data_IF_622474406282
#
_entry.id   IF_622474406282
#
_cell.length_a   1.000
_cell.length_b   1.000
_cell.length_c   1.000
_cell.angle_alpha   90.00
_cell.angle_beta   90.00
_cell.angle_gamma   90.00
#
_symmetry.space_group_name_H-M   'P 1'
#
loop_
_entity.id
_entity.type
_entity.pdbx_description
1 polymer ?
#
# COMPACT_ATOMS: atom_id res chain seq x y z
N UNK A 1 -16.62 -14.61 13.25
CA UNK A 1 -16.41 -13.55 13.11
C UNK A 1 -14.51 -12.95 12.81
N UNK A 2 -14.27 -12.58 12.00
CA UNK A 2 -13.40 -12.42 11.44
C UNK A 2 -12.56 -10.98 11.52
N UNK A 3 -11.29 -10.34 11.51
CA UNK A 3 -11.25 -8.82 11.43
C UNK A 3 -10.18 -8.78 9.85
N UNK A 4 -10.80 -7.59 9.10
CA UNK A 4 -9.95 -7.54 7.96
C UNK A 4 -9.15 -6.12 8.02
N UNK A 5 -7.85 -5.83 7.97
CA UNK A 5 -7.25 -4.65 8.32
C UNK A 5 -6.42 -4.25 7.00
N UNK A 6 -7.10 -2.91 6.26
CA UNK A 6 -7.27 -2.17 5.33
C UNK A 6 -5.92 -1.35 5.62
N UNK A 7 -5.03 -1.23 4.42
CA UNK A 7 -4.12 -0.15 4.53
C UNK A 7 -4.53 0.93 3.40
N UNK A 8 -4.20 1.86 4.14
CA UNK A 8 -4.76 3.13 3.02
C UNK A 8 -6.46 2.95 2.65
N UNK A 9 -6.86 3.00 4.10
CA UNK A 9 -8.31 2.94 3.56
C UNK A 9 -9.12 3.97 2.91
N UNK A 10 -8.47 5.23 2.71
CA UNK A 10 -9.22 6.03 2.06
C UNK A 10 -8.57 6.38 0.81
N UNK A 11 -7.52 5.92 0.18
CA UNK A 11 -7.14 5.35 -0.53
C UNK A 11 -7.96 4.62 -1.96
N UNK A 12 -8.18 4.92 -2.92
CA UNK A 12 -8.63 4.34 -4.54
C UNK A 12 -8.86 2.45 -3.98
N UNK A 13 -7.69 1.96 -3.79
CA UNK A 13 -8.07 0.10 -3.79
C UNK A 13 -8.56 0.05 -2.14
N UNK A 14 -7.97 0.90 -1.32
CA UNK A 14 -8.52 0.24 0.21
C UNK A 14 -9.96 0.64 0.55
N UNK A 15 -10.85 1.49 -0.17
CA UNK A 15 -11.94 1.82 0.26
C UNK A 15 -12.61 1.12 -0.92
N UNK A 16 -12.64 0.32 -2.30
CA UNK A 16 -13.02 -0.69 -2.74
C UNK A 16 -12.92 -1.62 -1.81
N UNK A 17 -11.52 -2.28 -1.77
CA UNK A 17 -11.82 -3.35 -0.43
C UNK A 17 -12.77 -3.20 0.67
N UNK A 18 -12.74 -2.44 1.73
CA UNK A 18 -13.52 -2.03 2.19
C UNK A 18 -14.95 -2.27 2.10
N UNK A 19 -15.41 -1.82 0.82
CA UNK A 19 -16.60 -1.64 0.57
C UNK A 19 -17.05 -2.86 0.34
N UNK A 20 -16.31 -4.21 -0.23
CA UNK A 20 -16.52 -5.49 -0.85
C UNK A 20 -16.36 -6.05 0.49
N UNK A 21 -16.28 -5.81 1.29
CA UNK A 21 -16.27 -6.35 3.11
C UNK A 21 -17.29 -5.90 4.12
N UNK A 22 -17.92 -4.55 3.69
CA UNK A 22 -18.78 -4.20 4.23
C UNK A 22 -20.13 -5.38 4.09
N UNK A 23 -20.42 -6.26 3.15
CA UNK A 23 -21.63 -6.84 2.82
C UNK A 23 -21.88 -8.26 3.15
N UNK A 24 -20.35 -8.40 3.99
CA UNK A 24 -20.02 -9.66 3.80
C UNK A 24 -19.86 -10.05 5.69
N UNK A 25 -21.14 -11.23 6.23
CA UNK A 25 -21.55 -11.47 7.51
C UNK A 25 -20.35 -12.16 8.15
N UNK A 26 -20.20 -11.19 8.79
CA UNK A 26 -18.98 -11.43 10.53
C UNK A 26 -17.82 -10.80 10.11
N UNK A 27 -17.59 -9.70 8.89
CA UNK A 27 -16.40 -8.82 8.94
C UNK A 27 -16.53 -7.92 9.61
N UNK A 28 -15.56 -7.94 10.26
CA UNK A 28 -14.80 -5.86 10.95
C UNK A 28 -13.94 -5.85 10.10
N UNK A 29 -14.10 -4.42 9.78
CA UNK A 29 -13.20 -3.70 9.27
C UNK A 29 -12.34 -3.05 10.55
N UNK A 30 -10.97 -2.89 10.18
CA UNK A 30 -9.64 -1.97 10.37
C UNK A 30 -9.07 -1.10 9.63
N UNK A 31 -9.32 0.20 9.08
CA UNK A 31 -8.73 0.78 8.28
C UNK A 31 -7.21 1.85 8.89
N UNK A 32 -6.41 1.28 8.04
CA UNK A 32 -5.19 2.39 8.48
C UNK A 32 -5.09 3.71 7.19
N UNK A 33 -4.80 4.88 7.77
CA UNK A 33 -4.82 5.92 7.20
C UNK A 33 -4.02 6.84 8.05
N UNK A 34 -2.98 7.90 6.97
CA UNK A 34 -2.11 8.65 7.64
C UNK A 34 -3.06 9.78 7.75
N UNK A 35 -4.50 9.99 8.16
CA UNK A 35 -5.67 11.04 8.00
C UNK A 35 -6.68 10.66 8.71
N UNK A 36 -6.83 10.52 10.05
CA UNK A 36 -7.85 9.65 10.46
C UNK A 36 -8.53 10.57 11.30
N UNK A 37 -8.76 11.93 10.98
CA UNK A 37 -9.65 12.91 11.25
C UNK A 37 -10.27 13.47 9.62
N UNK A 38 -9.73 13.26 8.57
CA UNK A 38 -10.28 13.78 7.45
C UNK A 38 -11.87 13.22 7.10
N UNK A 39 -12.75 13.98 6.33
CA UNK A 39 -13.83 13.65 6.44
C UNK A 39 -14.31 11.98 5.58
N UNK A 40 -13.36 11.55 4.76
CA UNK A 40 -13.31 10.32 4.05
C UNK A 40 -13.25 9.19 5.60
N UNK A 41 -12.23 9.27 6.46
CA UNK A 41 -12.54 9.28 7.60
C UNK A 41 -13.21 9.00 8.82
N UNK A 42 -13.68 10.00 8.74
CA UNK A 42 -14.92 10.28 9.87
C UNK A 42 -16.02 9.47 9.22
N UNK A 43 -16.50 9.25 7.68
CA UNK A 43 -17.17 9.10 6.98
C UNK A 43 -17.34 7.08 7.37
N UNK A 44 -16.00 6.22 7.26
CA UNK A 44 -15.83 5.27 7.71
C UNK A 44 -16.08 4.96 8.96
N UNK A 45 -15.69 6.03 10.33
CA UNK A 45 -16.28 5.87 11.64
C UNK A 45 -17.92 5.11 11.50
N UNK A 46 -18.61 6.65 10.77
CA UNK A 46 -19.85 6.30 10.92
C UNK A 46 -20.60 4.74 9.99
N UNK A 47 -19.84 4.38 9.46
CA UNK A 47 -20.52 2.73 9.17
C UNK A 47 -19.61 1.91 9.81
N UNK A 48 -18.79 2.27 10.89
CA UNK A 48 -18.85 0.83 11.75
C UNK A 48 -17.40 0.52 11.55
N UNK A 49 -16.81 1.25 10.71
CA UNK A 49 -15.36 0.70 10.80
C UNK A 49 -14.31 1.07 11.65
N UNK A 50 -13.22 0.58 12.03
CA UNK A 50 -12.19 1.04 12.90
C UNK A 50 -11.16 1.80 12.32
N UNK A 51 -10.89 3.21 12.58
CA UNK A 51 -9.96 3.40 11.88
C UNK A 51 -8.69 4.21 12.99
N UNK A 52 -7.54 3.68 12.49
CA UNK A 52 -6.41 3.70 12.93
C UNK A 52 -5.55 4.96 12.21
N UNK A 53 -4.93 5.08 12.90
CA UNK A 53 -3.75 6.14 12.57
C UNK A 53 -2.50 5.70 11.70
N UNK A 54 -1.65 5.74 11.00
CA UNK A 54 -0.68 4.91 9.85
C UNK A 54 0.18 5.34 10.32
N UNK A 55 0.99 4.94 10.79
CA UNK A 55 2.50 5.18 11.11
C UNK A 55 3.47 4.33 10.54
N UNK A 56 3.76 4.71 9.45
CA UNK A 56 4.71 4.03 8.60
C UNK A 56 6.67 4.16 9.08
N UNK A 57 7.03 3.73 9.86
CA UNK A 57 8.83 4.02 10.58
C UNK A 57 8.37 3.37 11.96
N UNK A 58 7.31 3.11 12.72
CA UNK A 58 7.01 2.37 13.94
C UNK A 58 6.79 0.67 13.90
N UNK A 59 7.59 0.08 14.12
CA UNK A 59 7.73 -1.60 13.67
C UNK A 59 6.44 -1.54 15.09
N UNK A 60 6.19 -1.22 16.43
CA UNK A 60 5.11 -2.01 16.97
C UNK A 60 4.26 -1.28 16.59
N UNK A 61 3.71 0.04 16.33
CA UNK A 61 2.71 0.40 16.11
C UNK A 61 1.89 -0.36 14.84
N UNK A 62 2.87 -0.99 13.85
CA UNK A 62 2.19 -1.21 13.09
C UNK A 62 1.89 -3.02 13.36
N UNK A 63 2.59 -3.84 14.14
CA UNK A 63 2.31 -5.04 14.64
C UNK A 63 0.54 -4.73 16.00
N UNK A 64 0.81 -3.69 16.39
CA UNK A 64 -0.51 -3.50 17.17
C UNK A 64 -1.66 -3.07 16.44
N UNK A 65 -0.98 -2.71 14.76
CA UNK A 65 -2.16 -2.54 13.94
C UNK A 65 -3.21 -3.59 13.31
N UNK A 66 -2.21 -4.81 13.31
CA UNK A 66 -2.62 -6.11 12.80
C UNK A 66 -3.09 -7.09 13.80
N UNK A 67 -2.89 -6.90 15.24
CA UNK A 67 -3.70 -7.50 16.13
C UNK A 67 -4.42 -7.97 15.90
N UNK A 68 -5.01 -10.05 15.94
CA UNK A 68 -6.14 -10.14 15.78
C UNK A 68 -6.80 -10.36 14.38
N UNK A 69 -6.09 -9.43 13.43
CA UNK A 69 -6.54 -9.59 11.81
C UNK A 69 -6.46 -10.87 11.68
N UNK A 70 -7.24 -11.24 10.67
CA UNK A 70 -7.50 -12.92 10.06
C UNK A 70 -7.27 -12.73 8.60
N UNK A 71 -7.27 -11.17 7.88
CA UNK A 71 -7.13 -10.72 6.44
C UNK A 71 -6.49 -9.39 6.81
N UNK A 72 -5.45 -9.80 5.87
CA UNK A 72 -4.80 -8.07 5.64
C UNK A 72 -4.91 -7.61 4.14
N UNK A 73 -4.99 -6.84 3.63
CA UNK A 73 -4.89 -5.78 2.62
C UNK A 73 -4.10 -5.15 3.25
N UNK A 74 -2.80 -5.11 2.42
CA UNK A 74 -1.30 -4.39 2.36
C UNK A 74 -1.00 -3.67 0.64
N UNK A 75 -0.57 -2.45 0.85
CA UNK A 75 -0.34 -1.77 0.04
C UNK A 75 0.95 -0.76 0.30
N UNK A 76 1.75 -0.68 -0.58
CA UNK A 76 2.32 0.78 -0.25
C UNK A 76 2.62 1.65 -1.13
N UNK A 77 2.76 3.16 -1.26
CA UNK A 77 3.07 4.36 -1.66
C UNK A 77 3.99 4.76 -2.25
N UNK A 78 4.75 4.75 -3.07
CA UNK A 78 5.94 5.28 -3.83
C UNK A 78 5.14 6.35 -3.73
N UNK A 79 4.24 6.99 -4.45
CA UNK A 79 3.51 8.57 -4.61
C UNK A 79 3.45 9.42 -3.22
N UNK A 80 3.05 9.06 -2.48
CA UNK A 80 2.84 9.63 -0.47
C UNK A 80 4.32 9.71 -0.37
N UNK A 81 5.55 8.90 -0.70
CA UNK A 81 6.67 9.16 0.05
C UNK A 81 7.25 9.87 -0.63
N UNK A 82 7.26 10.00 -1.72
CA UNK A 82 7.91 10.84 -2.60
C UNK A 82 7.42 12.55 -2.39
N UNK A 83 5.99 12.88 -1.82
CA UNK A 83 5.28 13.95 -1.81
C UNK A 83 5.97 14.19 0.19
N UNK A 84 6.06 13.40 0.48
CA UNK A 84 6.49 13.41 2.03
C UNK A 84 7.38 14.56 2.79
N UNK A 85 7.13 15.06 3.30
CA UNK A 85 8.69 16.49 3.95
C UNK A 85 9.55 15.85 3.60
N UNK A 86 9.74 15.01 4.79
CA UNK A 86 11.04 14.54 4.74
C UNK A 86 11.68 13.89 3.69
N UNK A 87 11.26 13.19 2.95
CA UNK A 87 11.95 12.73 1.21
C UNK A 87 12.10 14.54 0.93
N UNK A 88 11.49 15.63 0.29
CA UNK A 88 11.99 16.47 -0.08
C UNK A 88 12.95 17.24 0.82
N UNK A 89 13.01 17.35 2.20
CA UNK A 89 13.86 17.87 2.72
C UNK A 89 15.18 17.00 2.83
N UNK A 90 15.11 15.83 3.05
CA UNK A 90 16.72 14.94 2.73
C UNK A 90 17.30 15.42 1.70
N UNK A 91 16.63 16.08 0.24
CA UNK A 91 17.24 16.15 -0.63
C UNK A 91 17.45 17.67 -0.47
N UNK A 92 16.79 18.47 -0.65
CA UNK A 92 17.08 20.20 -0.13
C UNK A 92 17.98 20.19 0.88
N UNK A 93 18.67 19.28 2.00
CA UNK A 93 19.94 19.48 3.00
C UNK A 93 20.98 18.93 2.19
N UNK A 94 20.57 18.10 0.93
CA UNK A 94 22.30 17.08 0.57
C UNK A 94 22.47 16.42 1.42
N UNK A 95 21.84 15.88 2.07
CA UNK A 95 21.68 14.30 2.45
C UNK A 95 21.63 13.18 1.28
N UNK A 96 20.92 13.28 0.43
CA UNK A 96 20.38 12.59 -0.85
C UNK A 96 21.00 13.27 -1.96
N UNK A 97 20.59 12.25 -2.94
CA UNK A 97 21.24 12.64 -4.69
C UNK A 97 20.09 12.93 -5.05
N UNK A 98 19.38 11.91 -4.91
CA UNK A 98 17.65 11.60 -5.50
C UNK A 98 16.76 11.71 -4.72
N UNK A 99 15.42 12.69 -4.75
CA UNK A 99 14.25 12.45 -4.14
C UNK A 99 13.30 10.99 -4.42
N UNK A 100 13.78 10.72 -5.37
CA UNK A 100 12.95 10.01 -6.23
C UNK A 100 13.43 8.38 -5.50
N UNK A 101 14.83 8.20 -5.37
CA UNK A 101 15.44 6.89 -4.91
C UNK A 101 15.40 6.99 -3.63
N UNK A 102 15.44 8.06 -2.67
CA UNK A 102 15.10 7.94 -1.04
C UNK A 102 13.45 7.28 -1.28
N UNK A 103 12.83 8.23 -1.80
CA UNK A 103 11.28 7.71 -1.51
C UNK A 103 11.09 6.06 -2.07
N UNK A 104 11.73 5.68 -2.77
CA UNK A 104 11.98 3.66 -3.59
C UNK A 104 12.49 3.40 -2.65
N UNK A 105 13.91 3.64 -1.40
CA UNK A 105 14.40 2.66 -0.50
C UNK A 105 13.39 2.67 0.63
N UNK A 106 12.87 4.24 1.20
CA UNK A 106 11.65 4.60 1.85
C UNK A 106 10.28 3.20 1.94
N UNK A 107 9.82 3.00 0.49
CA UNK A 107 8.93 2.39 0.21
C UNK A 107 9.15 0.48 0.41
N UNK A 108 10.32 0.47 -0.03
CA UNK A 108 11.29 -0.84 0.12
C UNK A 108 11.08 -1.18 2.21
N UNK A 109 11.65 -0.12 2.27
CA UNK A 109 11.62 -0.18 4.10
C UNK A 109 10.04 -0.58 4.72
N UNK A 110 9.34 0.58 4.10
CA UNK A 110 7.91 0.42 4.62
C UNK A 110 7.04 -1.03 4.51
N UNK A 111 7.50 -1.71 3.13
CA UNK A 111 6.84 -2.90 2.64
C UNK A 111 7.31 -4.15 3.46
N UNK A 112 8.59 -4.19 3.92
CA UNK A 112 9.32 -4.87 4.53
C UNK A 112 8.77 -4.81 6.09
N UNK A 113 8.58 -3.67 6.84
CA UNK A 113 8.42 -3.86 7.51
C UNK A 113 6.82 -4.52 7.74
N UNK A 114 5.86 -4.24 7.41
CA UNK A 114 4.75 -4.63 6.63
C UNK A 114 4.52 -6.61 6.54
N UNK A 115 5.65 -6.74 5.79
CA UNK A 115 5.66 -8.25 5.58
C UNK A 115 6.13 -9.07 6.79
N UNK A 116 6.85 -8.34 7.57
CA UNK A 116 7.64 -8.90 8.78
C UNK A 116 6.15 -8.99 9.86
N UNK A 117 5.34 -8.11 10.18
CA UNK A 117 4.30 -7.58 11.18
C UNK A 117 3.30 -8.50 10.37
N UNK A 118 2.84 -8.95 9.51
CA UNK A 118 2.37 -9.73 8.89
C UNK A 118 2.16 -11.38 9.24
N UNK A 119 4.12 -11.47 8.47
CA UNK A 119 4.52 -12.84 9.04
C UNK A 119 4.01 -13.27 10.44
N UNK A 120 4.70 -12.13 11.52
CA UNK A 120 4.41 -12.20 13.21
C UNK A 120 2.67 -11.94 13.30
N UNK A 121 2.07 -11.51 13.28
CA UNK A 121 0.43 -11.64 13.09
C UNK A 121 -0.04 -13.17 13.42
N UNK A 122 -0.44 -13.34 14.63
CA UNK A 122 -1.08 -14.96 15.25
C UNK A 122 -2.38 -14.99 14.45
N UNK A 123 -2.97 -16.34 13.58
CA UNK A 123 -4.22 -16.75 13.51
C UNK A 123 -4.44 -15.49 11.74
N UNK A 124 -3.15 -15.46 11.40
CA UNK A 124 -3.95 -14.53 9.89
C UNK A 124 -3.59 -15.23 9.04
N UNK A 125 -4.94 -15.66 8.46
CA UNK A 125 -5.05 -16.86 7.39
C UNK A 125 -5.01 -16.08 5.86
N UNK A 126 -4.96 -14.93 5.33
CA UNK A 126 -4.55 -14.44 4.28
C UNK A 126 -3.97 -13.02 4.01
N UNK A 127 -2.67 -12.99 3.66
CA UNK A 127 -2.39 -10.99 3.30
C UNK A 127 -2.79 -11.22 1.67
N UNK A 128 -3.58 -10.18 1.31
CA UNK A 128 -3.52 -9.83 -0.13
C UNK A 128 -2.60 -8.79 -0.16
N UNK A 129 -1.76 -8.65 -1.11
CA UNK A 129 -0.83 -7.78 -1.81
C UNK A 129 -0.95 -7.19 -2.30
N UNK A 130 -0.80 -5.24 -2.79
CA UNK A 130 -1.18 -4.68 -3.91
C UNK A 130 0.53 -4.41 -4.45
N UNK A 131 0.82 -5.11 -5.51
CA UNK A 131 2.04 -5.01 -6.10
C UNK A 131 2.13 -4.37 -7.67
N UNK A 132 2.81 -4.37 -8.48
CA UNK A 132 3.20 -4.15 -9.76
C UNK A 132 3.57 -5.69 -10.55
N UNK A 133 3.55 -5.26 -11.87
CA UNK A 133 4.24 -6.38 -12.57
C UNK A 133 5.42 -6.14 -12.64
N UNK A 134 6.23 -7.34 -11.57
CA UNK A 134 7.79 -7.37 -11.85
C UNK A 134 8.28 -8.06 -12.93
N UNK A 135 8.88 -6.71 -13.86
CA UNK A 135 9.51 -7.24 -15.13
C UNK A 135 11.31 -7.49 -14.55
N UNK A 136 11.56 -9.05 -14.88
CA UNK A 136 12.92 -9.34 -14.98
C UNK A 136 14.00 -8.41 -15.28
N UNK A 137 15.11 -8.11 -15.12
CA UNK A 137 16.14 -6.94 -15.50
C UNK A 137 16.52 -8.16 -16.60
N UNK A 138 16.57 -7.58 -17.83
CA UNK A 138 17.02 -8.45 -18.68
C UNK A 138 16.16 -9.13 -20.09
N UNK A 139 14.92 -8.59 -19.44
CA UNK A 139 13.47 -8.99 -20.66
C UNK A 139 13.55 -7.71 -21.62
N UNK A 140 13.51 -8.00 -22.91
CA UNK A 140 13.43 -6.98 -24.19
C UNK A 140 12.51 -6.01 -24.08
N UNK A 141 11.01 -6.71 -23.33
CA UNK A 141 9.94 -5.55 -23.21
C UNK A 141 9.41 -5.29 -21.96
N UNK A 142 10.84 -5.23 -21.29
CA UNK A 142 10.99 -4.62 -19.74
C UNK A 142 11.28 -2.92 -20.09
N UNK A 143 11.77 -2.23 -20.92
CA UNK A 143 12.48 -1.39 -21.00
C UNK A 143 11.81 0.28 -20.45
N UNK A 144 9.65 -0.27 -20.89
CA UNK A 144 9.41 1.07 -20.20
C UNK A 144 8.61 1.00 -18.83
N UNK A 145 9.62 0.04 -17.99
CA UNK A 145 8.86 -0.65 -16.61
C UNK A 145 10.00 -0.53 -15.56
N UNK A 146 11.28 0.43 -16.15
CA UNK A 146 12.42 0.66 -15.62
C UNK A 146 12.30 1.31 -14.38
N UNK A 147 11.27 2.24 -14.09
CA UNK A 147 10.76 3.31 -13.53
C UNK A 147 11.65 2.76 -11.67
N UNK A 148 12.45 3.70 -10.90
CA UNK A 148 12.50 3.65 -9.54
C UNK A 148 11.57 2.81 -8.84
N UNK A 149 9.83 3.16 -8.78
CA UNK A 149 8.84 3.09 -8.72
C UNK A 149 8.49 1.91 -8.21
N UNK A 150 8.83 1.09 -9.61
CA UNK A 150 9.16 -0.27 -9.37
C UNK A 150 9.67 -1.72 -8.99
N UNK A 151 10.55 -1.11 -8.17
CA UNK A 151 11.77 -1.45 -7.70
C UNK A 151 11.39 -2.44 -6.50
N UNK A 152 10.89 -1.48 -5.68
CA UNK A 152 10.32 -1.24 -4.00
C UNK A 152 9.47 -2.82 -3.91
N UNK A 153 8.37 -3.05 -4.99
CA UNK A 153 7.34 -3.75 -5.30
C UNK A 153 7.81 -5.39 -5.96
N UNK A 154 9.24 -5.27 -6.08
CA UNK A 154 10.06 -6.02 -6.80
C UNK A 154 10.47 -7.33 -5.32
N UNK A 155 10.89 -5.88 -4.85
CA UNK A 155 12.00 -5.99 -3.39
C UNK A 155 11.69 -7.34 -2.61
N UNK A 156 10.13 -6.56 -2.52
CA UNK A 156 9.09 -7.03 -1.31
C UNK A 156 8.50 -8.37 -1.49
N UNK A 157 8.15 -8.87 -2.82
CA UNK A 157 8.05 -10.03 -3.29
C UNK A 157 9.26 -11.27 -2.98
N UNK A 158 10.23 -10.66 -3.03
CA UNK A 158 11.73 -11.47 -3.21
C UNK A 158 11.96 -12.09 -1.80
N UNK A 159 11.58 -10.47 -0.92
CA UNK A 159 12.12 -10.85 0.42
C UNK A 159 10.59 -11.23 1.25
N UNK A 160 9.80 -11.45 0.82
CA UNK A 160 8.49 -12.08 1.32
C UNK A 160 9.18 -14.06 0.99
N UNK A 161 9.57 -14.39 -0.58
CA UNK A 161 9.67 -15.23 -0.89
C UNK A 161 10.42 -16.16 -0.08
N UNK A 162 11.69 -15.29 -0.44
CA UNK A 162 13.19 -16.16 0.36
C UNK A 162 13.27 -16.26 2.11
N UNK A 163 12.58 -14.82 2.83
CA UNK A 163 12.23 -14.86 4.29
C UNK A 163 10.99 -15.16 4.95
N UNK A 164 10.38 -15.44 4.01
CA UNK A 164 9.51 -15.26 4.41
C UNK A 164 8.31 -16.12 4.16
N UNK A 165 8.17 -17.71 4.15
CA UNK A 165 7.83 -18.72 3.45
C UNK A 165 6.31 -18.99 3.48
N UNK A 166 6.46 -18.86 4.87
CA UNK A 166 5.08 -19.17 5.60
C UNK A 166 3.98 -18.25 5.03
N UNK A 167 4.53 -16.82 4.99
CA UNK A 167 3.78 -15.55 4.95
C UNK A 167 3.63 -15.92 3.27
N UNK A 168 4.27 -16.25 2.22
CA UNK A 168 3.84 -16.14 1.23
C UNK A 168 3.07 -17.43 0.43
N UNK A 169 3.18 -18.54 1.38
CA UNK A 169 1.99 -19.19 1.01
C UNK A 169 0.66 -19.61 1.34
N UNK A 170 0.22 -18.32 2.44
CA UNK A 170 -0.93 -17.57 2.22
C UNK A 170 -1.20 -16.22 1.98
N UNK A 171 0.03 -15.86 1.39
CA UNK A 171 -0.24 -14.46 0.44
C UNK A 171 -0.65 -14.21 -0.91
N UNK A 172 -1.96 -13.78 -1.57
CA UNK A 172 -2.47 -13.55 -2.67
C UNK A 172 -1.92 -11.99 -3.21
N UNK A 173 -1.04 -12.15 -4.58
CA UNK A 173 -0.76 -10.76 -5.34
C UNK A 173 -1.59 -10.47 -6.20
N UNK A 174 -2.47 -9.18 -5.88
CA UNK A 174 -2.82 -8.46 -6.82
C UNK A 174 -2.07 -7.60 -7.28
N UNK A 175 -1.93 -7.52 -9.08
CA UNK A 175 -1.32 -6.55 -9.74
C UNK A 175 -2.08 -6.00 -10.38
N UNK A 176 -2.82 -4.30 -9.92
CA UNK A 176 -3.85 -3.62 -10.94
C UNK A 176 -2.91 -3.19 -12.03
N UNK A 177 -3.61 -3.29 -13.12
CA UNK A 177 -3.60 -2.31 -14.70
C UNK A 177 -3.79 -0.81 -14.66
N UNK A 178 -3.53 -0.21 -15.22
CA UNK A 178 -3.77 1.04 -15.60
C UNK A 178 -5.30 1.02 -14.77
N UNK A 179 -5.24 2.40 -14.62
CA UNK A 179 -6.37 2.83 -13.51
C UNK A 179 -7.84 3.02 -14.65
N UNK A 180 -9.00 2.56 -14.89
CA UNK A 180 -9.86 3.59 -15.74
C UNK A 180 -10.52 4.72 -15.29
N UNK A 181 -10.51 4.75 -14.03
CA UNK A 181 -10.84 6.77 -13.61
C UNK A 181 -9.33 7.54 -13.96
N UNK A 182 -8.47 6.97 -14.80
CA UNK A 182 -6.83 7.80 -14.95
C UNK A 182 -7.54 8.73 -16.45
N UNK A 183 -8.31 7.35 -17.30
CA UNK A 183 -8.89 8.01 -18.21
C UNK A 183 -9.63 9.07 -18.72
N UNK A 184 -10.75 8.90 -17.43
CA UNK A 184 -11.51 9.91 -17.47
C UNK A 184 -10.97 11.37 -17.55
N UNK A 185 -9.64 11.29 -16.45
CA UNK A 185 -8.78 12.72 -16.71
C UNK A 185 -8.15 12.87 -17.86
N UNK A 186 -7.72 12.29 -18.74
CA UNK A 186 -7.11 12.60 -19.87
C UNK A 186 -7.88 13.06 -20.89
N UNK A 187 -9.50 12.80 -20.95
CA UNK A 187 -10.51 13.28 -21.69
C UNK A 187 -10.54 14.84 -21.30
N UNK A 188 -10.38 15.06 -19.94
CA UNK A 188 -10.72 16.20 -19.85
C UNK A 188 -9.55 17.19 -19.63
N UNK A 189 -8.63 17.04 -20.24
CA UNK A 189 -7.24 17.70 -20.59
C UNK A 189 -7.77 18.21 -21.98
N UNK A 190 -7.93 17.68 -23.00
CA UNK A 190 -8.25 17.87 -24.42
C UNK A 190 -9.34 18.91 -24.60
N UNK A 191 -10.78 19.14 -23.68
CA UNK A 191 -11.55 20.02 -23.70
C UNK A 191 -10.94 21.90 -23.13
N UNK A 192 -9.82 21.77 -22.62
CA UNK A 192 -9.43 22.93 -22.15
C UNK A 192 -8.47 23.68 -23.17
N UNK A 193 -8.06 22.93 -24.35
CA UNK A 193 -7.19 23.14 -25.39
C UNK A 193 -7.90 23.83 -26.30
N UNK A 194 -9.46 23.70 -26.43
CA UNK A 194 -10.57 24.27 -27.64
C UNK A 194 -10.82 26.00 -27.27
N UNK A 195 -10.50 26.60 -26.17
CA UNK A 195 -11.61 28.24 -26.52
C UNK A 195 -10.17 29.08 -26.90
#
# INVERSE_FOLDING_TARGET
>A
MYLVVIIGINGRQGSSVAEAFMDVPGARIRGLTSSPKCAASERWKQMGVEIREETFGDMEHIKKSFEGATFIFAMTSYHQLLQDRRSKLACEVGSVFSVYDFAMRREDNVGRMLLDAAAATPGLQRLVMSTLPVVNPGNKYASHTAGATYHAKRHHIRYMASCLPALAAKTILVKPCMRMEDYRATLRMVSSACV
#
